data_IF_060900789096
#
_entry.id   IF_060900789096
#
_cell.length_a   1.000
_cell.length_b   1.000
_cell.length_c   1.000
_cell.angle_alpha   90.00
_cell.angle_beta   90.00
_cell.angle_gamma   90.00
#
_symmetry.space_group_name_H-M   'P 1'
#
loop_
_entity.id
_entity.type
_entity.pdbx_description
1 polymer ?
#
# COMPACT_ATOMS: atom_id res chain seq x y z
N UNK A 1 15.89 -20.74 -10.31
CA UNK A 1 14.73 -20.58 -10.84
C UNK A 1 14.12 -19.57 -10.34
N UNK A 2 12.65 -18.93 -11.63
CA UNK A 2 11.49 -18.59 -11.07
C UNK A 2 11.58 -17.00 -10.71
N UNK A 3 12.19 -16.47 -11.93
CA UNK A 3 11.60 -14.95 -12.27
C UNK A 3 11.27 -14.85 -13.61
N UNK A 4 10.03 -15.38 -14.17
CA UNK A 4 9.40 -15.83 -15.60
C UNK A 4 8.41 -14.90 -14.98
N UNK A 5 7.63 -14.29 -14.04
CA UNK A 5 5.89 -14.51 -14.25
C UNK A 5 5.85 -12.55 -13.75
N UNK A 6 6.63 -12.01 -13.26
CA UNK A 6 6.96 -10.54 -12.95
C UNK A 6 6.65 -9.88 -14.25
N UNK A 7 7.44 -9.81 -15.27
CA UNK A 7 7.54 -9.03 -16.21
C UNK A 7 6.14 -9.10 -16.94
N UNK A 8 5.38 -10.80 -17.03
CA UNK A 8 3.83 -10.42 -17.96
C UNK A 8 2.84 -10.27 -16.78
N UNK A 9 3.31 -10.22 -15.37
CA UNK A 9 1.73 -9.44 -14.67
C UNK A 9 2.13 -8.18 -14.56
N UNK A 10 2.97 -7.45 -14.49
CA UNK A 10 3.22 -5.96 -14.99
C UNK A 10 2.96 -5.54 -15.83
N UNK A 11 3.08 -5.78 -17.64
CA UNK A 11 2.56 -5.71 -18.20
C UNK A 11 1.08 -5.90 -18.82
N UNK A 12 0.87 -7.18 -17.76
CA UNK A 12 -1.02 -7.03 -17.93
C UNK A 12 -1.47 -5.96 -16.91
N UNK A 13 -1.02 -5.32 -15.73
CA UNK A 13 -1.42 -4.26 -15.20
C UNK A 13 -1.28 -3.31 -15.57
N UNK A 14 -0.76 -2.78 -16.45
CA UNK A 14 -0.26 -2.39 -17.53
C UNK A 14 -1.33 -1.76 -18.72
N UNK A 15 -1.75 -3.17 -18.96
CA UNK A 15 -2.62 -3.14 -20.19
C UNK A 15 -4.19 -3.32 -20.01
N UNK A 16 -4.16 -4.04 -18.76
CA UNK A 16 -5.71 -4.63 -18.26
C UNK A 16 -6.29 -3.69 -16.98
N UNK A 17 -6.42 -2.22 -17.48
CA UNK A 17 -7.34 -1.69 -16.07
C UNK A 17 -6.42 -1.35 -15.03
N UNK A 18 -5.19 -1.37 -14.58
CA UNK A 18 -4.53 -0.83 -13.69
C UNK A 18 -4.26 0.36 -13.08
N UNK A 19 -4.62 1.34 -14.17
CA UNK A 19 -4.62 2.59 -13.61
C UNK A 19 -5.67 2.68 -12.76
N UNK A 20 -6.73 2.21 -13.37
CA UNK A 20 -8.12 2.58 -12.46
C UNK A 20 -7.60 1.51 -11.61
N UNK A 21 -7.16 0.35 -10.96
CA UNK A 21 -6.71 0.05 -9.38
C UNK A 21 -5.49 0.51 -9.02
N UNK A 22 -4.89 1.25 -9.22
CA UNK A 22 -3.97 2.37 -8.69
C UNK A 22 -4.64 3.60 -8.70
N UNK A 23 -5.25 3.89 -9.12
CA UNK A 23 -6.54 5.07 -9.00
C UNK A 23 -7.21 4.81 -7.22
N UNK A 24 -7.79 3.85 -7.53
CA UNK A 24 -8.67 2.62 -6.16
C UNK A 24 -7.84 3.18 -4.88
N UNK A 25 -6.30 2.25 -5.27
CA UNK A 25 -5.54 2.04 -4.10
C UNK A 25 -4.76 3.70 -3.35
N UNK A 26 -4.73 4.55 -4.55
CA UNK A 26 -4.62 6.11 -3.55
C UNK A 26 -5.49 6.69 -3.25
N UNK A 27 -6.80 6.41 -3.81
CA UNK A 27 -7.93 7.40 -3.24
C UNK A 27 -8.22 6.68 -1.65
N UNK A 28 -8.30 5.38 -1.42
CA UNK A 28 -8.49 4.58 -0.26
C UNK A 28 -7.28 4.79 0.98
N UNK A 29 -5.97 5.13 0.45
CA UNK A 29 -4.85 5.19 1.57
C UNK A 29 -4.60 6.80 1.88
N UNK A 30 -4.94 7.17 0.99
CA UNK A 30 -4.81 8.82 1.06
C UNK A 30 -5.87 9.24 2.02
N UNK A 31 -6.85 8.74 1.88
CA UNK A 31 -8.36 9.34 3.11
C UNK A 31 -8.33 8.20 4.47
N UNK A 32 -7.57 7.19 4.11
CA UNK A 32 -7.32 6.12 5.65
C UNK A 32 -7.69 6.47 6.82
N UNK A 33 -8.67 6.52 7.77
CA UNK A 33 -8.50 6.73 9.17
C UNK A 33 -8.29 5.13 10.06
N UNK A 34 -8.26 5.47 11.24
CA UNK A 34 -7.72 4.30 12.09
C UNK A 34 -9.47 3.67 11.87
N UNK A 35 -10.40 4.17 12.26
CA UNK A 35 -11.76 3.75 12.55
C UNK A 35 -12.15 2.78 11.22
N UNK A 36 -11.71 3.14 10.04
CA UNK A 36 -11.97 2.60 8.73
C UNK A 36 -11.08 1.20 8.00
N UNK A 37 -10.20 0.95 8.76
CA UNK A 37 -8.88 0.25 8.61
C UNK A 37 -10.01 -1.12 8.38
N UNK A 38 -10.79 -1.77 9.44
CA UNK A 38 -11.25 -3.07 9.48
C UNK A 38 -11.78 -3.50 8.59
N UNK A 39 -12.86 -2.37 8.04
CA UNK A 39 -13.60 -1.73 6.80
C UNK A 39 -13.22 -2.00 5.57
N UNK A 40 -11.81 -1.20 5.61
CA UNK A 40 -11.33 -1.18 4.38
C UNK A 40 -10.53 -2.36 3.73
N UNK A 41 -10.10 -3.25 4.86
CA UNK A 41 -9.15 -4.55 4.84
C UNK A 41 -10.48 -5.51 4.11
N UNK A 42 -11.34 -5.41 4.15
CA UNK A 42 -12.47 -6.26 3.86
C UNK A 42 -12.87 -5.53 2.47
N UNK A 43 -13.19 -4.83 2.09
CA UNK A 43 -13.05 -4.13 0.78
C UNK A 43 -12.25 -4.37 -0.28
N UNK A 44 -10.51 -4.41 0.34
CA UNK A 44 -9.57 -5.22 -0.10
C UNK A 44 -9.44 -6.37 -0.77
N UNK A 45 -9.86 -7.45 0.36
CA UNK A 45 -9.92 -8.50 0.09
C UNK A 45 -11.16 -8.84 -0.84
N UNK A 46 -12.06 -8.71 -0.86
CA UNK A 46 -13.35 -8.43 -1.51
C UNK A 46 -12.70 -8.38 -3.08
N UNK A 47 -11.94 -7.23 -3.45
CA UNK A 47 -11.51 -6.48 -4.62
C UNK A 47 -10.07 -7.62 -5.16
N UNK A 48 -8.99 -8.36 -3.92
CA UNK A 48 -8.06 -9.13 -4.39
C UNK A 48 -9.13 -10.24 -4.68
N UNK A 49 -9.68 -10.66 -4.64
CA UNK A 49 -11.07 -12.02 -4.79
C UNK A 49 -11.58 -11.81 -6.53
N UNK A 50 -11.76 -10.26 -6.78
CA UNK A 50 -12.70 -10.09 -7.95
C UNK A 50 -11.97 -10.94 -9.14
N UNK A 51 -12.64 -11.20 -10.09
CA UNK A 51 -12.62 -11.23 -11.37
C UNK A 51 -11.78 -10.71 -12.26
N UNK A 52 -12.18 -9.24 -12.34
CA UNK A 52 -10.94 -8.23 -12.81
C UNK A 52 -9.51 -7.71 -12.22
N UNK A 53 -9.60 -8.51 -10.85
CA UNK A 53 -7.78 -8.14 -10.14
C UNK A 53 -7.21 -9.45 -10.47
N UNK A 54 -8.07 -10.45 -10.96
CA UNK A 54 -7.34 -11.99 -10.81
C UNK A 54 -7.20 -11.62 -12.43
N UNK A 55 -8.00 -11.24 -13.59
CA UNK A 55 -7.15 -11.23 -14.26
C UNK A 55 -6.32 -10.24 -14.88
N UNK A 56 -6.55 -9.39 -14.01
CA UNK A 56 -4.91 -8.34 -14.34
C UNK A 56 -3.75 -9.14 -14.04
N UNK A 57 -4.41 -10.36 -13.29
CA UNK A 57 -2.73 -11.10 -12.31
C UNK A 57 -2.05 -9.76 -11.03
N UNK A 58 -3.57 -9.12 -10.44
CA UNK A 58 -3.57 -8.74 -9.21
C UNK A 58 -3.56 -9.33 -8.27
N UNK A 59 -2.55 -9.13 -7.28
CA UNK A 59 -2.92 -9.77 -6.12
C UNK A 59 -2.25 -9.18 -4.51
N UNK A 60 -1.92 -9.64 -3.56
CA UNK A 60 -1.54 -9.18 -2.53
C UNK A 60 0.07 -8.89 -2.82
N UNK A 61 0.95 -9.85 -3.32
CA UNK A 61 2.09 -9.12 -4.04
C UNK A 61 2.43 -7.80 -4.46
N UNK A 62 1.27 -7.40 -5.10
CA UNK A 62 1.65 -6.49 -6.38
C UNK A 62 0.62 -4.96 -4.84
N UNK A 63 -0.46 -5.34 -4.68
CA UNK A 63 -0.90 -4.46 -3.89
C UNK A 63 -0.16 -4.14 -2.09
N UNK A 64 1.19 -5.42 -2.44
CA UNK A 64 2.04 -5.19 -1.29
C UNK A 64 3.44 -4.17 -1.39
N UNK A 65 3.23 -4.83 -2.73
CA UNK A 65 4.38 -3.96 -3.67
C UNK A 65 4.13 -1.95 -3.72
N UNK A 66 2.65 -1.83 -4.24
CA UNK A 66 2.37 -0.30 -4.49
C UNK A 66 2.34 0.53 -2.72
N UNK A 67 2.23 -0.81 -1.69
CA UNK A 67 2.40 -0.02 -0.58
C UNK A 67 3.36 0.34 -0.17
N UNK A 68 4.15 -0.60 -0.24
CA UNK A 68 5.84 -0.34 -0.20
C UNK A 68 6.28 1.07 -0.68
N UNK A 69 6.19 1.27 -1.65
CA UNK A 69 6.28 2.48 -2.82
C UNK A 69 5.69 3.67 -2.23
N UNK A 70 4.19 3.65 -2.06
CA UNK A 70 3.95 4.66 -1.27
C UNK A 70 4.05 5.07 0.09
N UNK A 71 4.84 4.19 1.37
CA UNK A 71 5.32 4.19 2.12
C UNK A 71 7.14 4.94 2.10
N UNK A 72 7.48 4.36 0.94
CA UNK A 72 8.82 4.81 0.83
C UNK A 72 8.72 6.39 0.43
N UNK A 73 7.87 7.18 -0.14
CA UNK A 73 7.62 8.63 -0.43
C UNK A 73 7.39 9.12 0.59
N UNK A 74 6.41 8.21 1.46
CA UNK A 74 6.01 9.01 2.83
C UNK A 74 7.09 9.52 3.79
N UNK A 75 8.46 8.36 3.93
CA UNK A 75 9.47 8.15 4.97
C UNK A 75 10.29 9.26 3.80
N UNK A 76 10.47 9.47 2.72
CA UNK A 76 11.31 10.15 1.96
C UNK A 76 11.12 11.55 2.15
N UNK A 77 9.56 11.89 1.90
CA UNK A 77 9.67 13.04 2.26
C UNK A 77 9.32 13.84 3.90
N UNK A 78 8.86 12.66 4.76
CA UNK A 78 9.68 13.04 5.77
C UNK A 78 11.10 13.60 6.69
N UNK A 79 11.56 13.46 6.12
CA UNK A 79 13.16 13.01 6.07
C UNK A 79 13.86 14.15 5.45
N UNK A 80 13.05 15.00 4.15
CA UNK A 80 13.28 16.05 3.61
C UNK A 80 13.88 15.89 2.30
N UNK A 81 13.07 14.44 1.71
CA UNK A 81 13.97 14.01 0.60
C UNK A 81 12.82 14.23 -0.38
N UNK A 82 12.76 13.67 -1.65
CA UNK A 82 11.14 13.59 -2.94
C UNK A 82 10.90 12.47 -2.82
N UNK A 83 9.61 12.90 -3.36
CA UNK A 83 8.75 11.59 -4.20
C UNK A 83 9.71 11.09 -5.49
N UNK A 84 9.39 9.36 -5.42
CA UNK A 84 10.04 8.97 -6.58
C UNK A 84 9.13 7.92 -7.34
N UNK A 85 8.19 7.48 -6.80
CA UNK A 85 7.18 6.25 -7.24
C UNK A 85 5.61 7.31 -7.64
N UNK A 86 5.43 8.18 -6.53
CA UNK A 86 4.00 8.84 -6.80
C UNK A 86 3.97 9.61 -6.85
N UNK A 87 4.64 10.46 -8.12
CA UNK A 87 5.05 12.05 -8.18
C UNK A 87 3.65 12.57 -9.01
N UNK A 88 2.60 12.73 -9.16
CA UNK A 88 1.49 12.82 -9.54
C UNK A 88 0.73 13.02 -8.05
N UNK A 89 0.66 12.22 -6.88
CA UNK A 89 0.68 12.30 -5.61
C UNK A 89 1.05 13.43 -4.68
N UNK A 90 2.23 13.80 -4.98
CA UNK A 90 3.27 14.39 -4.09
C UNK A 90 2.43 15.41 -2.78
N UNK A 91 1.60 16.57 -3.43
CA UNK A 91 0.64 17.24 -2.84
C UNK A 91 0.05 16.16 -1.65
N UNK A 92 -0.65 15.12 -2.24
CA UNK A 92 -1.39 14.32 -1.14
C UNK A 92 -0.16 13.97 -0.13
N UNK A 93 0.62 13.33 -0.16
CA UNK A 93 2.46 12.62 0.43
C UNK A 93 2.99 13.53 1.38
N UNK A 94 2.65 14.92 0.75
CA UNK A 94 3.19 15.78 1.37
C UNK A 94 2.69 15.87 2.97
N UNK A 95 0.54 16.21 2.49
CA UNK A 95 0.12 16.22 3.61
C UNK A 95 0.09 15.52 4.51
N UNK A 96 0.47 14.22 4.26
CA UNK A 96 0.25 12.84 5.07
C UNK A 96 1.16 12.84 5.84
N UNK A 97 2.65 13.49 5.16
CA UNK A 97 4.29 12.73 5.97
C UNK A 97 4.13 14.17 6.88
N UNK A 98 3.95 15.15 6.60
CA UNK A 98 3.57 16.61 7.60
C UNK A 98 3.25 16.21 8.97
N UNK A 99 2.04 15.35 9.23
CA UNK A 99 0.99 15.13 10.20
C UNK A 99 1.82 13.66 10.91
N UNK A 100 3.17 12.72 10.31
CA UNK A 100 3.49 11.70 11.10
C UNK A 100 5.26 12.35 11.88
N UNK A 101 5.61 11.75 12.82
CA UNK A 101 6.99 11.73 13.88
C UNK A 101 7.58 10.95 12.51
N UNK A 102 9.14 11.33 12.23
CA UNK A 102 10.10 10.55 11.95
C UNK A 102 9.89 8.98 12.06
N UNK A 103 9.94 9.12 13.45
CA UNK A 103 9.88 7.51 14.23
C UNK A 103 8.85 6.99 13.49
N UNK A 104 7.68 7.67 13.69
CA UNK A 104 6.36 6.82 12.80
C UNK A 104 6.49 6.67 11.41
N UNK A 105 7.39 7.40 10.78
CA UNK A 105 7.55 7.02 9.09
C UNK A 105 8.43 5.92 9.51
N UNK A 106 9.63 6.18 9.93
CA UNK A 106 10.19 4.94 9.98
C UNK A 106 10.28 3.56 10.29
N UNK A 107 9.24 3.68 11.61
CA UNK A 107 8.38 2.40 11.94
C UNK A 107 7.38 1.58 10.82
N UNK A 108 6.69 2.75 10.24
CA UNK A 108 6.06 2.19 9.03
C UNK A 108 6.25 1.23 7.77
N UNK A 109 7.81 2.28 7.68
CA UNK A 109 8.41 1.80 6.47
C UNK A 109 8.99 0.44 6.54
N UNK A 110 10.13 0.24 8.10
CA UNK A 110 9.89 -1.05 8.75
C UNK A 110 9.30 -2.09 8.36
N UNK A 111 7.85 -1.76 8.92
CA UNK A 111 6.99 -3.10 9.07
C UNK A 111 6.37 -3.40 8.23
N UNK A 112 6.05 -2.74 6.97
CA UNK A 112 5.78 -3.04 5.41
C UNK A 112 6.78 -3.61 4.74
N UNK A 113 8.19 -3.64 5.05
CA UNK A 113 9.22 -4.33 4.41
C UNK A 113 9.01 -5.41 5.12
N UNK A 114 8.67 -5.88 6.31
CA UNK A 114 8.73 -7.15 6.84
C UNK A 114 7.15 -7.72 6.08
N UNK A 115 6.26 -7.59 6.05
CA UNK A 115 4.56 -7.76 5.19
C UNK A 115 5.17 -8.81 4.09
N UNK A 116 6.17 -8.09 3.28
CA UNK A 116 6.30 -8.89 2.13
C UNK A 116 7.26 -9.92 2.01
N UNK A 117 7.71 -10.78 3.55
CA UNK A 117 7.80 -11.84 3.72
C UNK A 117 6.67 -12.70 4.18
N UNK A 118 5.72 -11.98 4.72
CA UNK A 118 4.63 -13.17 5.25
C UNK A 118 3.56 -13.21 3.88
N UNK A 119 3.57 -12.30 3.21
CA UNK A 119 2.59 -12.11 1.74
C UNK A 119 2.66 -13.23 0.65
N UNK A 120 3.71 -14.09 1.02
CA UNK A 120 3.98 -15.36 -0.05
C UNK A 120 3.23 -16.53 0.67
N UNK A 121 2.86 -16.89 1.98
CA UNK A 121 1.88 -17.80 2.35
C UNK A 121 0.84 -17.09 3.39
N UNK A 122 0.74 -16.43 3.69
CA UNK A 122 -0.46 -16.32 4.19
C UNK A 122 -1.51 -17.39 4.67
N UNK A 123 -1.46 -16.96 6.29
CA UNK A 123 -2.63 -18.03 6.65
C UNK A 123 -4.24 -17.11 6.41
N UNK A 124 -4.46 -16.40 6.40
CA UNK A 124 -5.58 -16.03 6.07
C UNK A 124 -5.08 -13.87 5.47
N UNK A 125 -5.66 -13.89 4.51
CA UNK A 125 -5.29 -12.92 3.33
C UNK A 125 -5.90 -11.51 4.07
N UNK A 126 -7.45 -11.46 4.90
CA UNK A 126 -8.37 -10.51 5.33
C UNK A 126 -6.98 -10.12 7.26
N UNK A 127 -6.36 -11.15 7.78
CA UNK A 127 -5.47 -10.87 8.71
C UNK A 127 -4.25 -10.13 8.11
N UNK A 128 -3.82 -10.07 7.31
CA UNK A 128 -2.70 -9.60 6.70
C UNK A 128 -3.22 -8.22 6.00
N UNK A 129 -4.83 -7.96 5.94
CA UNK A 129 -4.71 -6.88 5.22
C UNK A 129 -5.09 -5.78 6.36
N UNK A 130 -5.65 -6.16 7.47
CA UNK A 130 -6.34 -5.73 9.00
C UNK A 130 -5.16 -5.06 9.38
N UNK A 131 -3.81 -6.13 9.29
CA UNK A 131 -2.35 -5.54 10.06
C UNK A 131 -1.91 -4.70 9.22
N UNK A 132 -2.14 -4.39 8.06
CA UNK A 132 -1.28 -3.97 7.09
C UNK A 132 -2.08 -2.23 7.61
N UNK A 133 -3.21 -2.22 7.15
CA UNK A 133 -4.32 -0.97 7.73
C UNK A 133 -3.92 -0.41 8.76
N UNK A 134 -4.27 -0.82 9.64
CA UNK A 134 -4.39 -0.93 11.01
C UNK A 134 -2.47 -0.14 11.53
N UNK A 135 -1.67 -0.58 10.91
CA UNK A 135 -0.12 -0.03 11.37
C UNK A 135 -0.23 1.31 10.52
N UNK A 136 -0.57 1.08 9.26
CA UNK A 136 -0.41 2.72 8.15
C UNK A 136 -1.44 3.74 9.04
N UNK A 137 -2.61 3.59 9.16
CA UNK A 137 -3.49 4.51 9.86
C UNK A 137 -2.77 4.94 10.83
N UNK A 138 -2.27 3.98 11.76
CA UNK A 138 -1.70 4.53 12.90
C UNK A 138 -0.40 5.41 12.40
N UNK A 139 -0.08 5.24 11.72
CA UNK A 139 1.83 6.31 11.54
C UNK A 139 1.21 7.52 10.67
N UNK A 140 -0.08 7.47 10.35
CA UNK A 140 -0.42 8.81 9.53
C UNK A 140 -1.70 9.64 10.78
N UNK A 141 -2.32 8.88 11.44
CA UNK A 141 -2.91 9.70 12.32
C UNK A 141 -1.92 10.56 12.97
N UNK A 142 -0.54 10.39 13.47
CA UNK A 142 0.35 11.18 13.93
C UNK A 142 0.03 10.50 15.57
N UNK A 143 1.27 10.71 16.31
CA UNK A 143 1.04 10.67 17.52
C UNK A 143 0.06 11.64 18.39
N UNK A 144 -1.27 11.54 18.61
CA UNK A 144 -1.81 12.41 19.14
C UNK A 144 -1.22 11.64 20.67
N UNK A 145 -0.69 12.68 21.48
CA UNK A 145 -0.39 12.79 22.53
C UNK A 145 0.77 11.88 23.25
#
# INVERSE_FOLDING_TARGET
ALGGGMPLAAERLAQGGGAAMHARFVRDIAGLQGADALRLAGQWEAWLRSKDALAAGFGLPELTDWMQRWVSDLAALRLGGRVRFFPAQEGVLAALASRMSVAAASACYNEVAQIRKVSRHPLSLRLVLEDMLMRYARAVAGARG
#
